data_IF_797749624928
#
_entry.id   IF_797749624928
#
_cell.length_a   1.000
_cell.length_b   1.000
_cell.length_c   1.000
_cell.angle_alpha   90.00
_cell.angle_beta   90.00
_cell.angle_gamma   90.00
#
_symmetry.space_group_name_H-M   'P 1'
#
loop_
_entity.id
_entity.type
_entity.pdbx_description
1 polymer ?
#
# COMPACT_ATOMS: atom_id res chain seq x y z
N UNK A 1 -28.65 0.06 11.55
CA UNK A 1 -27.42 0.93 11.95
C UNK A 1 -25.90 0.72 12.26
N UNK A 2 -25.58 0.58 11.26
CA UNK A 2 -24.00 0.12 10.74
C UNK A 2 -23.44 1.02 9.39
N UNK A 3 -24.27 2.49 9.50
CA UNK A 3 -23.05 2.94 8.17
C UNK A 3 -21.99 3.75 8.22
N UNK A 4 -21.39 4.06 10.18
CA UNK A 4 -20.43 4.98 10.73
C UNK A 4 -19.52 4.13 10.60
N UNK A 5 -19.17 3.17 10.72
CA UNK A 5 -18.14 2.14 11.22
C UNK A 5 -16.99 1.94 10.12
N UNK A 6 -17.94 2.14 9.03
CA UNK A 6 -17.17 2.62 7.42
C UNK A 6 -16.64 3.50 6.90
N UNK A 7 -17.17 4.51 7.40
CA UNK A 7 -16.88 5.88 7.20
C UNK A 7 -15.28 6.55 8.09
N UNK A 8 -15.35 5.95 9.00
CA UNK A 8 -14.08 6.09 9.67
C UNK A 8 -12.71 4.81 9.34
N UNK A 9 -13.11 3.84 8.94
CA UNK A 9 -12.20 3.22 8.00
C UNK A 9 -11.56 3.58 6.94
N UNK A 10 -12.35 4.76 5.99
CA UNK A 10 -12.05 5.26 5.13
C UNK A 10 -10.92 6.88 5.14
N UNK A 11 -11.66 7.10 6.34
CA UNK A 11 -10.88 8.13 6.86
C UNK A 11 -9.60 8.35 6.91
N UNK A 12 -9.12 7.61 7.82
CA UNK A 12 -7.73 6.79 7.79
C UNK A 12 -6.68 6.87 6.35
N UNK A 13 -7.79 6.53 5.49
CA UNK A 13 -6.85 6.21 3.83
C UNK A 13 -6.88 7.65 3.42
N UNK A 14 -8.52 8.31 3.44
CA UNK A 14 -8.22 9.77 2.78
C UNK A 14 -7.08 10.75 3.15
N UNK A 15 -7.18 10.18 4.56
CA UNK A 15 -6.24 11.24 5.62
C UNK A 15 -4.79 11.24 5.07
N UNK A 16 -4.26 10.02 4.58
CA UNK A 16 -3.44 9.73 3.97
C UNK A 16 -3.08 10.41 2.52
N UNK A 17 -4.02 10.35 1.87
CA UNK A 17 -4.36 10.84 0.31
C UNK A 17 -4.14 12.77 0.55
N UNK A 18 -5.21 12.66 1.33
CA UNK A 18 -4.63 14.68 1.64
C UNK A 18 -3.41 14.90 2.40
N UNK A 19 -2.72 14.33 3.15
CA UNK A 19 -1.22 14.68 3.32
C UNK A 19 -0.54 14.78 2.27
N UNK A 20 -0.29 14.50 1.18
CA UNK A 20 0.29 14.09 0.15
C UNK A 20 0.58 15.09 -0.91
N UNK A 21 0.33 16.29 -0.97
CA UNK A 21 0.72 17.38 -1.14
C UNK A 21 1.74 18.57 -0.09
N UNK A 22 1.04 18.80 0.65
CA UNK A 22 1.92 19.06 1.68
C UNK A 22 3.17 18.70 2.42
N UNK A 23 3.48 16.87 2.41
CA UNK A 23 4.41 16.66 3.06
C UNK A 23 5.60 16.13 1.19
N UNK A 24 4.95 16.31 0.32
CA UNK A 24 5.81 15.84 -0.96
C UNK A 24 6.49 17.36 -1.04
N UNK A 25 6.28 18.92 -0.61
CA UNK A 25 6.66 19.98 -0.62
C UNK A 25 8.03 19.94 0.77
N UNK A 26 7.98 19.61 1.69
CA UNK A 26 8.45 19.73 2.79
C UNK A 26 9.93 18.55 2.80
N UNK A 27 9.46 17.34 2.35
CA UNK A 27 10.72 16.61 2.05
C UNK A 27 11.50 16.49 1.17
N UNK A 28 11.45 17.40 0.13
CA UNK A 28 12.23 17.66 -0.62
C UNK A 28 13.69 18.63 0.04
N UNK A 29 13.15 19.14 0.83
CA UNK A 29 14.44 20.35 1.58
C UNK A 29 15.30 19.49 2.85
N UNK A 30 15.37 18.43 3.57
CA UNK A 30 15.57 18.04 4.43
C UNK A 30 15.91 16.44 4.28
N UNK A 31 17.27 16.13 3.98
CA UNK A 31 16.99 14.45 3.10
C UNK A 31 16.52 13.56 4.27
N UNK A 32 16.73 12.19 3.34
CA UNK A 32 16.16 10.70 3.55
C UNK A 32 15.63 10.85 5.35
N UNK A 33 14.42 11.16 5.51
CA UNK A 33 13.94 11.01 6.57
C UNK A 33 14.11 9.67 7.39
N UNK A 34 14.25 9.43 9.07
CA UNK A 34 13.80 8.22 9.49
C UNK A 34 12.67 7.40 9.08
N UNK A 35 11.29 7.95 8.95
CA UNK A 35 10.90 7.30 8.27
C UNK A 35 10.78 6.84 7.06
N UNK A 36 11.24 7.68 6.32
CA UNK A 36 11.34 7.16 4.77
C UNK A 36 12.41 5.96 4.46
N UNK A 37 13.25 5.95 5.49
CA UNK A 37 14.08 4.76 5.47
C UNK A 37 13.64 3.50 5.99
N UNK A 38 13.22 3.52 7.15
CA UNK A 38 11.94 2.68 7.71
C UNK A 38 11.47 2.28 7.04
N UNK A 39 10.36 3.01 6.27
CA UNK A 39 9.14 2.65 4.97
C UNK A 39 10.03 1.81 3.81
N UNK A 40 11.06 1.94 3.60
CA UNK A 40 12.06 1.13 2.52
C UNK A 40 12.03 0.07 3.11
N UNK A 41 12.94 0.01 4.25
CA UNK A 41 13.14 -1.38 5.15
C UNK A 41 11.77 -2.21 5.29
N UNK A 42 10.47 -1.62 5.27
CA UNK A 42 9.00 -2.37 5.42
C UNK A 42 8.92 -2.77 4.41
N UNK A 43 8.62 -1.86 3.22
CA UNK A 43 8.40 -2.29 1.75
C UNK A 43 9.40 -3.27 1.22
N UNK A 44 10.45 -3.53 1.50
CA UNK A 44 11.61 -4.41 0.80
C UNK A 44 11.15 -5.92 1.56
N UNK A 45 10.59 -6.13 3.01
CA UNK A 45 10.39 -6.97 3.46
C UNK A 45 8.89 -7.46 2.73
N UNK A 46 7.95 -6.51 2.95
CA UNK A 46 6.61 -6.75 2.39
C UNK A 46 6.95 -7.46 0.67
N UNK A 47 7.32 -7.14 -0.10
CA UNK A 47 8.10 -7.46 -1.29
C UNK A 47 8.55 -9.18 -1.53
N UNK A 48 9.20 -9.29 -0.33
CA UNK A 48 10.05 -10.22 -0.60
C UNK A 48 9.01 -11.03 0.51
N UNK A 49 8.11 -11.15 1.25
CA UNK A 49 7.67 -11.84 1.85
C UNK A 49 6.39 -12.40 0.65
N UNK A 50 5.93 -11.40 -0.25
CA UNK A 50 4.91 -11.98 -1.18
C UNK A 50 5.67 -12.49 -2.04
N UNK A 51 6.63 -12.09 -2.52
CA UNK A 51 7.25 -13.43 -3.15
C UNK A 51 7.73 -14.71 -3.31
N UNK A 52 7.56 -15.49 -1.60
CA UNK A 52 7.52 -16.68 -1.08
C UNK A 52 6.76 -17.75 -1.97
N UNK A 53 7.80 -18.51 -2.85
CA UNK A 53 7.78 -19.22 -3.50
C UNK A 53 6.04 -20.59 -2.95
N UNK A 54 6.37 -20.65 -1.62
CA UNK A 54 5.03 -21.84 -1.18
C UNK A 54 3.66 -20.93 -1.76
N UNK A 55 3.44 -19.18 -1.74
CA UNK A 55 2.61 -19.33 -2.25
C UNK A 55 1.67 -19.86 -3.34
N UNK A 56 2.56 -19.91 -4.36
CA UNK A 56 2.72 -19.73 -5.66
C UNK A 56 2.26 -21.40 -5.99
N UNK A 57 3.28 -22.09 -5.15
CA UNK A 57 2.99 -23.41 -5.49
C UNK A 57 2.57 -24.55 -4.71
N UNK A 58 2.87 -24.09 -3.18
CA UNK A 58 1.35 -24.80 -2.60
C UNK A 58 -0.11 -24.00 -1.97
N UNK A 59 -0.17 -22.74 -2.07
CA UNK A 59 -1.52 -21.75 -1.83
C UNK A 59 -2.11 -21.50 -3.16
N UNK A 60 -1.56 -21.99 -3.75
CA UNK A 60 -2.26 -21.92 -4.91
C UNK A 60 -2.86 -20.52 -6.10
N UNK A 61 -1.70 -19.34 -5.55
CA UNK A 61 -1.70 -17.94 -6.01
C UNK A 61 -1.50 -18.36 -7.15
N UNK A 62 -1.83 -17.80 -8.37
CA UNK A 62 -1.61 -17.58 -9.33
C UNK A 62 -0.36 -16.82 -10.22
N UNK A 63 0.86 -17.57 -10.34
CA UNK A 63 2.04 -16.63 -10.77
C UNK A 63 1.65 -15.82 -11.81
N UNK A 64 1.39 -14.68 -11.66
CA UNK A 64 0.70 -13.59 -12.59
C UNK A 64 1.08 -11.96 -12.07
N UNK A 65 0.97 -10.74 -12.74
CA UNK A 65 0.67 -10.08 -12.21
C UNK A 65 -0.17 -9.36 -11.44
N UNK A 66 -1.51 -10.23 -11.27
CA UNK A 66 -2.60 -9.65 -10.91
C UNK A 66 -1.89 -10.38 -9.17
N UNK A 67 -1.92 -11.94 -9.43
CA UNK A 67 -1.65 -12.55 -8.16
C UNK A 67 -0.19 -12.12 -7.31
N UNK A 68 0.78 -11.61 -7.84
CA UNK A 68 1.60 -10.86 -7.54
C UNK A 68 1.15 -9.58 -6.46
N UNK A 69 0.30 -8.76 -7.51
CA UNK A 69 -0.36 -7.74 -6.69
C UNK A 69 -0.91 -8.01 -5.70
N UNK A 70 -1.66 -9.05 -5.63
CA UNK A 70 -2.67 -9.34 -4.28
C UNK A 70 -1.87 -9.99 -3.25
N UNK A 71 -0.81 -10.80 -3.51
CA UNK A 71 0.37 -10.84 -2.18
C UNK A 71 0.89 -9.64 -1.91
N UNK A 72 1.08 -8.84 -2.70
CA UNK A 72 1.98 -7.44 -2.16
C UNK A 72 1.12 -6.88 -1.06
N UNK A 73 -0.29 -6.44 -1.98
CA UNK A 73 -1.60 -6.09 -1.70
C UNK A 73 -1.77 -6.50 0.47
N UNK A 74 -1.67 -7.91 0.72
CA UNK A 74 -2.26 -8.80 1.34
C UNK A 74 -1.09 -8.68 3.02
N UNK A 75 0.22 -8.37 2.11
CA UNK A 75 1.35 -8.20 3.18
C UNK A 75 1.24 -6.92 3.60
N UNK A 76 1.63 -5.73 2.66
CA UNK A 76 1.08 -4.43 2.63
C UNK A 76 0.42 -4.52 3.83
N UNK A 77 -0.83 -4.42 3.97
CA UNK A 77 -2.55 -4.89 4.96
C UNK A 77 -2.20 -5.09 6.41
N UNK A 78 -1.27 -6.18 6.46
CA UNK A 78 -0.92 -6.31 7.46
C UNK A 78 0.04 -5.65 8.29
N UNK A 79 0.99 -5.47 7.62
CA UNK A 79 1.82 -4.13 8.05
C UNK A 79 1.14 -2.90 8.81
N UNK A 80 -0.03 -2.24 7.50
CA UNK A 80 -0.79 -1.18 7.84
C UNK A 80 -1.43 -1.35 9.01
N UNK A 81 -2.53 -2.47 9.10
CA UNK A 81 -2.95 -2.95 10.53
C UNK A 81 -2.34 -3.03 11.64
N UNK A 82 -1.05 -3.44 11.48
CA UNK A 82 -0.34 -3.30 12.72
C UNK A 82 -0.03 -1.84 13.40
N UNK A 83 0.41 -0.65 12.09
CA UNK A 83 0.96 0.33 12.48
C UNK A 83 -0.58 0.91 12.76
N UNK A 84 -1.74 1.13 12.52
CA UNK A 84 -2.51 1.34 12.88
C UNK A 84 -2.78 0.97 14.44
N UNK A 85 -2.46 0.09 14.99
CA UNK A 85 -2.49 0.76 16.64
C UNK A 85 -1.73 1.45 17.17
N UNK A 86 -0.72 1.56 16.56
CA UNK A 86 0.54 2.93 17.74
C UNK A 86 0.25 4.26 16.66
N UNK A 87 -1.15 4.41 16.06
CA UNK A 87 -1.65 5.35 14.98
C UNK A 87 -0.88 6.93 15.44
N UNK A 88 -0.96 7.12 16.95
CA UNK A 88 -0.67 8.65 16.97
C UNK A 88 1.31 8.40 17.04
N UNK A 89 2.17 7.25 16.68
CA UNK A 89 3.44 7.72 16.53
C UNK A 89 3.80 7.03 14.94
N UNK A 90 3.18 6.32 14.59
CA UNK A 90 2.93 5.68 13.44
C UNK A 90 2.75 5.98 12.28
N UNK A 91 1.59 6.98 12.31
CA UNK A 91 1.11 7.22 11.12
C UNK A 91 2.10 8.09 9.99
N UNK A 92 3.28 8.93 10.17
CA UNK A 92 4.30 9.31 9.48
C UNK A 92 4.49 7.76 8.73
N UNK A 93 5.12 7.19 9.35
CA UNK A 93 5.58 6.05 8.90
C UNK A 93 4.57 5.07 7.70
N UNK A 94 3.53 4.85 8.21
CA UNK A 94 2.42 4.51 7.43
C UNK A 94 1.68 5.10 6.08
N UNK A 95 2.04 6.78 6.34
CA UNK A 95 2.47 7.06 5.03
C UNK A 95 3.35 7.12 3.87
N UNK A 96 4.51 7.28 4.41
CA UNK A 96 5.73 7.55 3.64
C UNK A 96 5.62 5.76 3.04
N UNK A 97 5.39 5.00 3.71
CA UNK A 97 4.83 2.92 2.86
C UNK A 97 3.86 3.10 1.77
N UNK A 98 2.80 3.65 2.48
CA UNK A 98 1.96 4.09 1.20
C UNK A 98 2.42 4.79 0.01
N UNK A 99 3.52 6.05 0.12
CA UNK A 99 3.79 6.70 -0.84
C UNK A 99 4.87 5.59 -1.79
N UNK A 100 5.28 5.20 -0.87
CA UNK A 100 6.58 3.94 -1.49
C UNK A 100 6.26 3.33 -2.61
N UNK A 101 4.71 2.37 -1.79
CA UNK A 101 4.40 1.15 -3.03
C UNK A 101 3.65 1.84 -4.24
N UNK A 102 3.15 2.96 -4.09
CA UNK A 102 2.70 3.68 -5.18
C UNK A 102 3.31 3.74 -6.11
N UNK A 103 4.27 4.22 -5.89
CA UNK A 103 5.39 5.17 -6.44
C UNK A 103 6.26 4.12 -7.12
N UNK A 104 5.92 2.66 -6.55
CA UNK A 104 6.88 1.85 -7.05
C UNK A 104 6.31 1.06 -8.36
N UNK A 105 4.62 0.82 -7.85
CA UNK A 105 3.53 0.65 -8.81
C UNK A 105 3.94 0.91 -10.45
N UNK A 106 3.57 2.38 -10.27
CA UNK A 106 4.14 3.59 -11.42
C UNK A 106 5.20 3.19 -12.03
N UNK A 107 6.57 3.15 -11.43
CA UNK A 107 8.18 2.59 -11.98
C UNK A 107 7.80 1.18 -12.64
N UNK A 108 7.32 0.00 -12.06
CA UNK A 108 6.67 -0.96 -12.75
C UNK A 108 5.99 -1.13 -14.04
N UNK A 109 5.15 -0.33 -13.79
CA UNK A 109 4.10 0.01 -14.86
C UNK A 109 4.83 0.64 -15.98
N UNK A 110 5.68 1.36 -15.61
CA UNK A 110 7.00 2.36 -17.45
C UNK A 110 7.60 1.31 -17.61
N UNK A 111 7.90 0.67 -16.21
CA UNK A 111 9.34 -0.89 -17.45
C UNK A 111 8.54 -1.71 -17.85
N UNK A 112 7.49 -1.86 -17.67
CA UNK A 112 6.74 -3.02 -18.49
C UNK A 112 6.47 -2.34 -20.06
N UNK A 113 6.62 -1.48 -20.05
CA UNK A 113 6.03 -0.23 -21.65
C UNK A 113 4.81 0.23 -21.79
N UNK A 114 3.90 0.02 -19.99
CA UNK A 114 3.18 1.20 -20.53
C UNK A 114 3.14 2.92 -20.59
N UNK A 115 2.63 3.48 -21.86
CA UNK A 115 2.52 4.46 -22.18
C UNK A 115 2.33 5.67 -21.36
N UNK A 116 2.98 7.06 -21.19
CA UNK A 116 2.24 8.00 -20.10
C UNK A 116 1.24 8.20 -19.93
N UNK A 117 0.60 8.04 -20.95
CA UNK A 117 -1.02 8.60 -20.58
C UNK A 117 -1.63 7.77 -19.91
N UNK A 118 -1.46 6.04 -20.23
CA UNK A 118 -1.85 5.15 -19.20
C UNK A 118 -1.63 4.49 -18.23
N UNK A 119 -0.56 5.21 -17.71
CA UNK A 119 0.46 4.42 -16.41
C UNK A 119 -1.14 5.96 -14.97
N UNK A 120 -1.03 6.66 -15.03
CA UNK A 120 -2.08 7.31 -14.09
C UNK A 120 -3.39 6.63 -14.16
N UNK A 121 -4.22 6.63 -15.04
CA UNK A 121 -5.60 5.40 -15.14
C UNK A 121 -5.18 4.05 -14.38
N UNK A 122 -4.38 3.76 -14.80
CA UNK A 122 -3.69 2.04 -13.94
C UNK A 122 -3.42 2.33 -12.82
N UNK A 123 -2.57 3.05 -12.30
CA UNK A 123 -2.36 3.53 -10.81
C UNK A 123 -3.29 3.56 -9.96
N UNK A 124 -4.61 4.53 -10.44
CA UNK A 124 -5.83 4.81 -9.95
C UNK A 124 -6.51 3.53 -9.90
N UNK A 125 -6.42 2.63 -10.94
CA UNK A 125 -7.30 1.18 -10.98
C UNK A 125 -6.66 0.05 -9.25
N UNK A 126 -4.75 0.52 -10.09
CA UNK A 126 -4.68 -0.51 -8.63
C UNK A 126 -4.60 0.04 -7.20
N UNK A 127 -5.05 1.53 -6.94
CA UNK A 127 -5.57 2.01 -6.02
C UNK A 127 -6.54 1.73 -5.26
N UNK A 128 -7.62 1.33 -6.45
CA UNK A 128 -9.45 1.41 -6.03
C UNK A 128 -9.16 -0.18 -5.44
N UNK A 129 -8.74 -0.63 -5.81
CA UNK A 129 -7.95 -2.85 -5.74
C UNK A 129 -7.77 -2.82 -4.77
N UNK A 130 -6.59 -1.95 -4.26
CA UNK A 130 -5.91 -2.38 -2.80
C UNK A 130 -7.10 -1.54 -2.14
N UNK A 131 -7.51 -0.37 -1.60
CA UNK A 131 -8.73 -0.57 -1.19
C UNK A 131 -9.56 -1.25 -0.80
N UNK A 132 -10.16 -2.34 -1.84
CA UNK A 132 -10.99 -3.24 -2.07
C UNK A 132 -11.07 -4.30 -1.33
N UNK A 133 -9.59 -4.40 -1.38
CA UNK A 133 -9.08 -5.31 -0.99
C UNK A 133 -8.85 -5.59 0.86
N UNK A 134 -8.30 -4.41 0.93
CA UNK A 134 -8.28 -4.08 2.33
C UNK A 134 -9.44 -3.81 3.43
N UNK A 135 -10.37 -3.41 2.88
CA UNK A 135 -12.02 -4.01 3.51
C UNK A 135 -12.40 -5.21 3.32
N UNK A 136 -12.09 -5.84 2.53
CA UNK A 136 -12.16 -7.37 2.65
C UNK A 136 -11.39 -8.20 3.18
N UNK A 137 -10.41 -7.55 3.85
CA UNK A 137 -9.01 -8.51 4.85
C UNK A 137 -9.78 -8.45 5.86
N UNK A 138 -10.22 -6.75 6.23
CA UNK A 138 -10.48 -6.38 7.65
C UNK A 138 -11.85 -6.73 8.19
N UNK A 139 -12.74 -7.06 7.03
CA UNK A 139 -14.03 -7.73 7.18
C UNK A 139 -13.98 -9.54 7.96
N UNK A 140 -12.82 -9.89 6.67
CA UNK A 140 -12.60 -11.37 7.44
C UNK A 140 -11.64 -11.52 8.56
N UNK A 141 -11.20 -10.80 9.09
CA UNK A 141 -10.49 -10.79 10.17
C UNK A 141 -10.91 -10.43 11.34
N UNK A 142 -12.27 -9.58 11.44
CA UNK A 142 -13.24 -9.28 12.33
C UNK A 142 -13.82 -10.21 12.90
N UNK A 143 -14.74 -11.35 11.76
CA UNK A 143 -15.06 -12.75 12.28
C UNK A 143 -14.31 -13.61 12.62
#
# INVERSE_FOLDING_TARGET
MDRDHNADRFAILEGLSGAREAHLKLFGLFGESREKEAARGLYVAVVERAREVAFYEKAGVPDTVDGRFDMIVLHAFLVFRRLKRDHGTTAPLAQALFDLMFVDMDENLREMGVGDLSVGPRVKKMAKAFYGRVAAYDEAIAD
#
